data_IF_512437960180
#
_entry.id   IF_512437960180
#
_cell.length_a   1.000
_cell.length_b   1.000
_cell.length_c   1.000
_cell.angle_alpha   90.00
_cell.angle_beta   90.00
_cell.angle_gamma   90.00
#
_symmetry.space_group_name_H-M   'P 1'
#
loop_
_entity.id
_entity.type
_entity.pdbx_description
1 polymer ?
#
# COMPACT_ATOMS: atom_id res chain seq x y z
N UNK A 1 -9.88 -3.01 16.37
CA UNK A 1 -9.97 -4.26 17.23
C UNK A 1 -10.92 -5.02 16.53
N UNK A 2 -12.09 -4.39 17.22
CA UNK A 2 -13.55 -4.99 16.75
C UNK A 2 -13.58 -5.79 15.46
N UNK A 3 -13.62 -4.67 14.40
CA UNK A 3 -13.52 -5.32 13.05
C UNK A 3 -12.68 -6.65 13.02
N UNK A 4 -11.48 -7.45 13.28
CA UNK A 4 -11.03 -8.10 12.70
C UNK A 4 -11.62 -9.31 13.89
N UNK A 5 -11.84 -8.94 15.12
CA UNK A 5 -12.64 -9.92 15.49
C UNK A 5 -14.12 -10.34 14.53
N UNK A 6 -14.60 -9.51 14.63
CA UNK A 6 -15.84 -9.65 13.74
C UNK A 6 -15.53 -10.19 12.32
N UNK A 7 -14.91 -10.09 11.49
CA UNK A 7 -14.82 -10.83 10.59
C UNK A 7 -14.26 -11.99 10.02
N UNK A 8 -13.24 -12.17 11.09
CA UNK A 8 -12.97 -13.47 11.69
C UNK A 8 -14.15 -14.63 11.99
N UNK A 9 -14.95 -13.94 13.05
CA UNK A 9 -16.16 -14.78 13.40
C UNK A 9 -17.35 -15.02 12.13
N UNK A 10 -17.48 -14.54 11.53
CA UNK A 10 -18.47 -14.56 10.09
C UNK A 10 -17.78 -15.74 9.41
N UNK A 11 -16.85 -16.29 9.39
CA UNK A 11 -16.39 -17.47 8.83
C UNK A 11 -16.53 -18.20 9.62
N UNK A 12 -16.16 -18.72 11.34
CA UNK A 12 -17.00 -18.93 12.17
C UNK A 12 -18.15 -19.54 12.10
N UNK A 13 -18.80 -18.49 12.28
CA UNK A 13 -20.10 -18.95 11.94
C UNK A 13 -21.18 -19.64 11.00
N UNK A 14 -20.29 -19.49 9.53
CA UNK A 14 -20.84 -19.82 8.01
C UNK A 14 -20.30 -21.24 8.24
N UNK A 15 -19.23 -21.58 8.22
CA UNK A 15 -18.15 -22.91 8.22
C UNK A 15 -18.10 -23.26 9.41
N UNK A 16 -18.08 -23.34 10.57
CA UNK A 16 -17.64 -24.16 11.76
C UNK A 16 -18.55 -23.73 12.99
N UNK A 17 -19.92 -23.46 13.03
CA UNK A 17 -20.89 -23.24 13.92
C UNK A 17 -21.19 -24.38 14.30
N UNK A 18 -21.57 -25.30 13.34
CA UNK A 18 -21.70 -26.85 14.03
C UNK A 18 -20.98 -27.48 14.73
N UNK A 19 -19.63 -27.13 14.98
CA UNK A 19 -19.20 -27.25 16.14
C UNK A 19 -19.14 -26.67 17.97
N UNK A 20 -19.83 -25.54 17.22
CA UNK A 20 -20.04 -25.29 18.65
C UNK A 20 -21.02 -25.17 19.66
N UNK A 21 -20.72 -25.26 20.91
CA UNK A 21 -22.30 -24.81 21.86
C UNK A 21 -23.24 -23.95 21.65
N UNK A 22 -24.51 -24.39 21.64
CA UNK A 22 -25.18 -23.04 21.47
C UNK A 22 -24.59 -22.14 22.11
N UNK A 23 -24.63 -21.97 23.41
CA UNK A 23 -24.92 -21.14 24.46
C UNK A 23 -23.47 -20.46 23.82
N UNK A 24 -22.32 -20.88 23.71
CA UNK A 24 -21.10 -19.89 22.95
C UNK A 24 -21.97 -18.94 21.88
N UNK A 25 -22.35 -19.83 20.52
CA UNK A 25 -23.15 -19.16 19.57
C UNK A 25 -23.71 -18.39 20.09
N UNK A 26 -24.64 -17.69 21.14
CA UNK A 26 -25.48 -16.58 21.42
C UNK A 26 -24.47 -15.72 21.90
N UNK A 27 -23.08 -15.91 22.40
CA UNK A 27 -22.40 -14.90 22.92
C UNK A 27 -21.52 -14.53 22.15
N UNK A 28 -21.27 -15.28 20.70
CA UNK A 28 -20.43 -14.49 20.13
C UNK A 28 -21.28 -14.12 19.07
N UNK A 29 -22.76 -14.07 18.86
CA UNK A 29 -23.58 -13.19 18.25
C UNK A 29 -23.87 -11.73 18.92
N UNK A 30 -24.26 -12.19 20.15
CA UNK A 30 -24.06 -10.60 20.95
C UNK A 30 -23.33 -9.73 21.03
N UNK A 31 -21.25 -10.35 21.60
CA UNK A 31 -20.43 -9.39 20.93
C UNK A 31 -19.75 -9.04 19.54
N UNK A 32 -20.26 -10.08 18.91
CA UNK A 32 -20.37 -9.63 17.41
C UNK A 32 -21.28 -8.46 16.79
N UNK A 33 -22.00 -8.20 17.65
CA UNK A 33 -23.40 -6.70 17.64
C UNK A 33 -22.75 -5.93 18.20
N UNK A 34 -22.80 -6.25 19.87
CA UNK A 34 -21.85 -5.07 20.83
C UNK A 34 -20.47 -4.44 19.71
N UNK A 35 -19.55 -5.17 19.55
CA UNK A 35 -18.68 -4.71 18.54
C UNK A 35 -19.07 -3.82 16.94
N UNK A 36 -20.34 -4.12 16.65
CA UNK A 36 -20.68 -3.89 15.25
C UNK A 36 -21.45 -2.25 16.02
N UNK A 37 -21.87 -2.25 16.51
CA UNK A 37 -22.43 -1.21 17.08
C UNK A 37 -21.46 -0.48 17.78
N UNK A 38 -20.26 -0.33 18.46
CA UNK A 38 -18.99 -0.41 19.07
C UNK A 38 -18.51 1.09 17.52
N UNK A 39 -18.56 0.49 16.30
CA UNK A 39 -17.64 0.75 14.65
C UNK A 39 -19.02 1.51 14.30
N UNK A 40 -19.95 1.57 14.92
CA UNK A 40 -20.91 2.90 14.49
C UNK A 40 -21.11 3.80 15.00
N UNK A 41 -20.43 3.99 15.94
CA UNK A 41 -20.03 5.74 16.46
C UNK A 41 -18.57 6.04 15.75
N UNK A 42 -17.87 5.34 14.96
CA UNK A 42 -16.38 5.75 14.01
C UNK A 42 -16.82 6.67 12.91
N UNK A 43 -17.07 8.01 13.53
CA UNK A 43 -17.35 8.68 12.00
C UNK A 43 -15.68 9.83 11.86
N UNK A 44 -14.96 9.38 10.40
CA UNK A 44 -13.97 10.48 10.56
C UNK A 44 -14.35 11.32 11.01
N UNK A 45 -13.88 12.40 11.52
CA UNK A 45 -13.24 14.01 11.69
C UNK A 45 -14.46 13.91 12.71
N UNK A 46 -15.43 13.07 13.59
CA UNK A 46 -15.72 13.69 14.90
C UNK A 46 -15.01 12.95 15.91
N UNK A 47 -14.65 14.20 17.39
CA UNK A 47 -14.32 13.39 17.91
C UNK A 47 -12.77 13.21 18.20
N UNK A 48 -12.03 13.72 16.80
CA UNK A 48 -10.77 13.08 16.19
C UNK A 48 -10.90 11.62 15.70
N UNK A 49 -11.84 10.99 15.16
CA UNK A 49 -11.89 9.65 15.16
C UNK A 49 -11.21 9.64 13.20
N UNK A 50 -11.04 9.02 12.82
CA UNK A 50 -10.15 8.63 11.21
C UNK A 50 -10.62 7.66 10.35
N UNK A 51 -12.10 7.46 10.91
CA UNK A 51 -12.28 6.01 9.61
C UNK A 51 -13.30 6.95 8.67
N UNK A 52 -12.84 7.16 7.59
CA UNK A 52 -13.21 7.53 6.69
C UNK A 52 -13.15 6.79 5.53
N UNK A 53 -14.04 6.69 4.36
CA UNK A 53 -14.43 5.46 3.57
C UNK A 53 -12.88 5.08 2.84
N UNK A 54 -12.17 5.98 2.67
CA UNK A 54 -10.78 5.98 2.04
C UNK A 54 -9.61 5.28 2.46
N UNK A 55 -10.15 4.98 4.26
CA UNK A 55 -9.14 3.83 4.55
C UNK A 55 -9.13 2.63 4.01
N UNK A 56 -10.39 2.60 3.01
CA UNK A 56 -10.40 1.12 2.73
C UNK A 56 -10.18 -0.16 3.61
N UNK A 57 -9.37 -0.90 4.41
CA UNK A 57 -9.40 -2.09 4.74
C UNK A 57 -10.53 -1.76 5.91
N UNK A 58 -10.52 -1.38 6.82
CA UNK A 58 -11.47 -0.72 8.06
C UNK A 58 -12.71 -0.29 7.77
N UNK A 59 -12.85 -0.01 6.32
CA UNK A 59 -13.70 1.16 6.03
C UNK A 59 -14.48 -0.62 5.39
N UNK A 60 -14.46 -1.49 4.33
CA UNK A 60 -14.62 -3.06 4.11
C UNK A 60 -14.68 -3.68 5.13
N UNK A 61 -13.98 -3.93 5.81
CA UNK A 61 -14.07 -4.49 7.33
C UNK A 61 -15.39 -4.04 8.00
N UNK A 62 -15.68 -2.84 8.04
CA UNK A 62 -17.16 -2.37 8.65
C UNK A 62 -18.28 -2.51 7.74
N UNK A 63 -18.25 -2.49 6.49
CA UNK A 63 -19.28 -2.96 5.54
C UNK A 63 -19.69 -4.21 5.87
N UNK A 64 -18.68 -5.08 5.53
CA UNK A 64 -18.78 -6.64 5.90
C UNK A 64 -19.79 -6.79 7.33
N UNK A 65 -18.82 -6.30 8.46
CA UNK A 65 -19.57 -6.55 9.94
C UNK A 65 -21.11 -5.89 10.12
N UNK A 66 -21.16 -5.21 9.63
CA UNK A 66 -22.30 -4.63 9.93
C UNK A 66 -23.66 -5.01 8.78
N UNK A 67 -23.20 -5.44 7.58
CA UNK A 67 -24.27 -6.27 6.33
C UNK A 67 -24.46 -7.73 7.14
N UNK A 68 -24.13 -8.08 7.51
CA UNK A 68 -23.66 -9.68 7.74
C UNK A 68 -24.53 -9.79 9.36
N UNK A 69 -23.88 -8.84 10.18
CA UNK A 69 -24.80 -8.70 11.49
C UNK A 69 -25.87 -7.90 11.55
N UNK A 70 -25.94 -7.31 11.27
CA UNK A 70 -27.75 -6.25 10.57
C UNK A 70 -28.72 -7.64 10.53
N UNK A 71 -28.30 -8.28 8.93
CA UNK A 71 -28.96 -10.00 9.06
C UNK A 71 -29.10 -10.74 10.24
N UNK A 72 -27.97 -11.20 10.25
CA UNK A 72 -28.27 -12.49 11.60
C UNK A 72 -29.10 -11.87 12.83
N UNK A 73 -29.37 -10.46 13.08
CA UNK A 73 -29.75 -10.41 14.22
C UNK A 73 -31.42 -9.54 13.86
N UNK A 74 -31.72 -9.36 12.63
CA UNK A 74 -32.98 -9.11 12.21
C UNK A 74 -32.38 -7.30 12.07
N UNK A 75 -31.73 -6.57 12.33
CA UNK A 75 -31.75 -5.70 12.79
C UNK A 75 -31.80 -4.50 11.09
N UNK A 76 -33.02 -3.80 11.40
CA UNK A 76 -33.06 -2.58 10.50
C UNK A 76 -32.49 -1.79 9.94
N UNK A 77 -32.13 -1.39 11.40
CA UNK A 77 -31.07 0.01 11.34
C UNK A 77 -29.33 -0.22 11.13
N UNK A 78 -28.94 -1.47 11.58
CA UNK A 78 -27.26 -1.77 11.40
C UNK A 78 -27.37 -2.04 9.68
N UNK A 79 -28.78 -2.94 9.31
CA UNK A 79 -28.80 -3.16 7.54
C UNK A 79 -29.16 -1.97 7.05
N UNK A 80 -29.73 -1.05 7.02
CA UNK A 80 -29.57 0.22 6.55
C UNK A 80 -27.90 1.27 6.72
N UNK A 81 -27.94 1.01 7.63
CA UNK A 81 -25.99 1.63 8.01
C UNK A 81 -25.16 0.73 6.76
N UNK A 82 -25.10 -0.56 7.26
CA UNK A 82 -24.59 -1.51 6.26
C UNK A 82 -24.48 -1.32 4.88
N UNK A 83 -25.60 -0.71 4.39
CA UNK A 83 -25.93 -0.54 3.14
C UNK A 83 -25.28 1.08 2.49
N UNK A 84 -25.33 1.48 3.78
CA UNK A 84 -25.26 3.17 3.35
C UNK A 84 -23.64 3.12 3.24
N UNK A 85 -22.90 2.77 4.27
CA UNK A 85 -21.43 2.46 4.19
C UNK A 85 -20.60 2.06 3.17
N UNK A 86 -21.84 0.92 2.36
CA UNK A 86 -21.28 0.38 0.75
C UNK A 86 -21.27 1.06 0.14
N UNK A 87 -22.31 1.75 0.06
CA UNK A 87 -22.55 2.65 -1.37
C UNK A 87 -21.58 4.17 -1.27
N UNK A 88 -21.10 4.75 0.11
CA UNK A 88 -19.75 5.55 0.29
C UNK A 88 -18.24 4.88 -0.33
N UNK A 89 -18.38 3.79 0.56
CA UNK A 89 -17.48 3.16 0.02
C UNK A 89 -16.63 3.10 -1.47
N UNK A 90 -18.23 2.30 -2.32
CA UNK A 90 -17.88 2.21 -3.40
C UNK A 90 -18.20 3.41 -4.45
N UNK A 91 -18.61 4.52 -3.68
CA UNK A 91 -18.57 5.53 -4.34
C UNK A 91 -17.23 6.16 -4.41
N UNK A 92 -16.27 5.85 -3.35
CA UNK A 92 -15.13 6.23 -4.00
C UNK A 92 -13.97 5.29 -4.56
N UNK A 93 -14.43 4.42 -4.57
CA UNK A 93 -13.50 3.49 -5.42
C UNK A 93 -13.66 3.33 -7.15
N UNK A 94 -15.57 4.24 -7.19
CA UNK A 94 -15.53 4.24 -8.93
C UNK A 94 -15.40 5.77 -9.23
N UNK A 95 -14.84 6.41 -8.52
CA UNK A 95 -14.22 7.42 -9.34
C UNK A 95 -13.09 7.09 -9.78
N UNK A 96 -12.43 6.08 -9.70
CA UNK A 96 -10.84 5.97 -10.92
C UNK A 96 -10.76 4.18 -10.33
N UNK A 97 -11.55 3.37 -10.05
CA UNK A 97 -11.36 1.99 -9.88
C UNK A 97 -10.22 1.40 -9.30
N UNK A 98 -9.79 2.48 -8.32
CA UNK A 98 -8.95 1.91 -7.23
C UNK A 98 -9.40 1.93 -5.93
N UNK A 99 -8.40 1.46 -5.17
CA UNK A 99 -8.66 1.72 -3.44
C UNK A 99 -7.45 2.94 -3.04
N UNK A 100 -8.29 3.57 -2.21
CA UNK A 100 -7.37 5.09 -2.07
C UNK A 100 -6.31 4.40 -1.19
N UNK A 101 -5.79 3.54 -0.33
CA UNK A 101 -4.41 3.41 0.36
C UNK A 101 -3.71 2.20 -1.04
N UNK A 102 -3.57 3.02 -1.76
CA UNK A 102 -2.80 2.42 -3.17
C UNK A 102 -1.78 1.92 -3.13
N UNK A 103 -1.50 0.31 -3.79
CA UNK A 103 -0.44 -0.35 -4.00
C UNK A 103 0.09 -0.96 -2.59
N UNK A 104 0.06 -0.68 -1.61
CA UNK A 104 0.07 -1.24 -0.28
C UNK A 104 -0.23 -2.54 0.04
N UNK A 105 0.70 -3.36 -0.02
CA UNK A 105 0.91 -4.94 -0.23
C UNK A 105 0.16 -5.38 1.38
N UNK A 106 0.45 -4.67 2.39
CA UNK A 106 -0.63 -5.18 3.52
C UNK A 106 -2.00 -4.66 3.73
N UNK A 107 -2.17 -3.36 3.21
CA UNK A 107 -3.38 -3.11 3.30
C UNK A 107 -4.60 -3.71 1.69
N UNK A 108 -3.96 -3.73 0.71
CA UNK A 108 -4.63 -4.33 -0.24
C UNK A 108 -4.79 -5.85 0.16
N UNK A 109 -4.00 -6.33 0.76
CA UNK A 109 -4.28 -7.83 0.89
C UNK A 109 -5.28 -7.69 1.65
N UNK A 110 -5.60 -7.14 3.43
CA UNK A 110 -6.61 -6.81 3.92
C UNK A 110 -7.67 -6.32 3.33
N UNK A 111 -7.50 -5.57 2.44
CA UNK A 111 -9.18 -5.03 1.46
C UNK A 111 -9.87 -6.15 0.99
N UNK A 112 -9.27 -6.90 -0.29
CA UNK A 112 -9.24 -8.00 -0.51
C UNK A 112 -9.43 -8.94 0.69
N UNK A 113 -9.25 -9.23 1.08
CA UNK A 113 -9.73 -10.39 2.47
C UNK A 113 -11.04 -9.86 2.73
N UNK A 114 -11.49 -8.29 3.33
CA UNK A 114 -12.71 -8.08 3.56
C UNK A 114 -13.89 -7.84 2.73
N UNK A 115 -12.83 -7.63 1.41
CA UNK A 115 -13.83 -7.87 0.11
C UNK A 115 -14.52 -9.05 0.06
N UNK A 116 -13.69 -9.95 0.32
CA UNK A 116 -13.96 -11.68 -0.01
C UNK A 116 -14.73 -12.17 0.72
N UNK A 117 -14.87 -11.42 1.64
CA UNK A 117 -16.51 -11.84 2.85
C UNK A 117 -18.12 -11.95 2.13
N UNK A 118 -17.58 -11.61 1.03
CA UNK A 118 -19.11 -10.97 0.40
C UNK A 118 -20.19 -12.15 -0.16
N UNK A 119 -19.25 -13.18 -0.17
CA UNK A 119 -20.12 -14.92 -0.47
C UNK A 119 -21.10 -15.05 1.13
N UNK A 120 -20.33 -14.49 2.23
CA UNK A 120 -21.38 -14.72 3.07
C UNK A 120 -22.68 -13.51 3.45
N UNK A 121 -22.64 -12.63 2.62
CA UNK A 121 -23.71 -11.45 2.57
C UNK A 121 -24.73 -11.83 2.00
N UNK A 122 -25.97 -11.00 2.45
CA UNK A 122 -27.18 -11.24 1.74
C UNK A 122 -27.36 -10.72 0.66
N UNK A 123 -27.99 -11.80 -0.15
CA UNK A 123 -27.73 -11.49 -1.54
C UNK A 123 -28.13 -9.53 -2.43
N UNK A 124 -29.23 -9.44 -1.29
CA UNK A 124 -29.91 -8.42 -1.37
C UNK A 124 -29.03 -7.33 -1.45
N UNK A 125 -28.16 -7.58 -0.51
CA UNK A 125 -27.14 -6.27 0.16
C UNK A 125 -26.47 -5.40 -1.33
N UNK A 126 -26.10 -4.35 -0.27
CA UNK A 126 -25.64 -3.46 -1.70
C UNK A 126 -23.95 -3.84 -2.00
N UNK A 127 -23.24 -4.01 -0.82
CA UNK A 127 -22.01 -5.05 -1.20
C UNK A 127 -21.66 -6.12 -1.96
N UNK A 128 -23.09 -7.29 -2.04
CA UNK A 128 -22.75 -8.36 -2.54
C UNK A 128 -22.96 -7.81 -4.02
N UNK A 129 -23.36 -7.02 -4.54
CA UNK A 129 -23.48 -6.52 -5.68
C UNK A 129 -22.55 -5.89 -7.00
N UNK A 130 -21.49 -5.74 -5.80
CA UNK A 130 -20.59 -5.04 -6.17
C UNK A 130 -19.04 -5.69 -5.50
N UNK A 131 -18.99 -6.28 -4.99
CA UNK A 131 -17.57 -6.77 -4.24
C UNK A 131 -16.79 -7.97 -5.58
N UNK A 132 -17.14 -8.78 -5.78
CA UNK A 132 -17.36 -9.06 -7.32
C UNK A 132 -16.07 -8.55 -8.21
N UNK A 133 -16.88 -7.34 -8.48
CA UNK A 133 -16.13 -6.44 -9.25
C UNK A 133 -15.09 -5.70 -8.93
N UNK A 134 -15.25 -5.07 -7.61
CA UNK A 134 -13.90 -4.06 -6.48
C UNK A 134 -12.69 -5.11 -6.73
N UNK A 135 -13.46 -6.37 -6.52
CA UNK A 135 -11.80 -7.41 -6.07
C UNK A 135 -11.19 -7.52 -7.98
N UNK A 136 -12.08 -7.95 -8.72
CA UNK A 136 -11.63 -8.42 -10.19
C UNK A 136 -10.44 -6.92 -10.64
N UNK A 137 -11.16 -5.94 -10.56
CA UNK A 137 -10.51 -4.09 -10.69
C UNK A 137 -9.73 -4.45 -9.97
N UNK A 138 -9.19 -4.28 -8.54
CA UNK A 138 -8.01 -4.45 -8.12
C UNK A 138 -7.04 -4.97 -8.15
N UNK A 139 -6.99 -6.11 -8.56
CA UNK A 139 -6.38 -7.32 -8.95
C UNK A 139 -5.65 -7.03 -10.49
N UNK A 140 -6.62 -6.45 -11.53
CA UNK A 140 -6.46 -5.55 -12.63
C UNK A 140 -4.54 -4.75 -12.35
N UNK A 141 -4.99 -3.57 -11.36
CA UNK A 141 -4.25 -2.77 -10.79
C UNK A 141 -3.04 -4.07 -10.09
N UNK A 142 -2.88 -4.72 -9.09
CA UNK A 142 -1.97 -5.09 -8.91
C UNK A 142 -1.03 -5.83 -9.95
N UNK A 143 -1.74 -6.57 -11.18
CA UNK A 143 -0.98 -7.10 -12.21
C UNK A 143 -0.17 -6.35 -12.53
N UNK A 144 -0.59 -5.21 -12.76
CA UNK A 144 0.16 -3.96 -13.37
C UNK A 144 1.30 -3.41 -12.70
N UNK A 145 1.53 -3.56 -11.22
CA UNK A 145 2.58 -3.43 -10.15
C UNK A 145 3.63 -4.23 -9.81
N UNK A 146 2.89 -5.84 -9.80
CA UNK A 146 3.34 -6.99 -9.44
C UNK A 146 4.66 -6.61 -10.27
N UNK A 147 6.10 -7.11 -9.62
CA UNK A 147 7.48 -7.69 -10.50
C UNK A 147 7.34 -9.28 -9.64
N UNK A 148 7.17 -10.31 -10.50
CA UNK A 148 7.12 -11.52 -10.40
C UNK A 148 8.89 -11.40 -10.08
N UNK A 149 9.69 -11.10 -10.37
CA UNK A 149 11.08 -10.99 -10.50
C UNK A 149 12.00 -10.97 -9.41
N UNK A 150 11.37 -9.68 -8.52
CA UNK A 150 11.16 -9.15 -7.70
C UNK A 150 10.56 -9.56 -6.15
N UNK A 151 9.33 -10.51 -6.61
CA UNK A 151 8.33 -11.41 -5.86
C UNK A 151 7.79 -9.74 -4.52
N UNK A 152 7.67 -8.95 -5.46
CA UNK A 152 6.55 -7.43 -4.66
C UNK A 152 6.27 -6.70 -5.43
N UNK A 153 5.25 -5.60 -4.99
CA UNK A 153 4.83 -4.30 -5.59
C UNK A 153 6.00 -3.30 -5.51
N UNK A 154 5.76 -2.76 -6.88
CA UNK A 154 6.77 -2.42 -7.52
C UNK A 154 6.68 -0.48 -6.88
N UNK A 155 6.17 -0.24 -5.52
CA UNK A 155 5.81 1.33 -5.45
C UNK A 155 4.87 2.48 -6.20
N UNK A 156 4.53 3.20 -6.25
CA UNK A 156 5.10 3.78 -4.77
C UNK A 156 3.87 3.46 -3.69
N UNK A 157 3.80 3.83 -2.62
CA UNK A 157 2.85 3.50 -1.42
C UNK A 157 2.30 4.75 -1.04
N UNK A 158 0.88 4.70 -0.71
CA UNK A 158 0.49 5.28 0.66
C UNK A 158 0.66 4.91 2.03
N UNK A 159 1.05 3.52 1.90
CA UNK A 159 1.62 2.89 3.08
C UNK A 159 2.34 1.44 3.28
N UNK A 160 3.39 1.79 3.44
CA UNK A 160 4.17 0.40 3.77
C UNK A 160 5.02 0.23 4.61
N UNK A 161 5.02 -0.70 5.28
CA UNK A 161 5.94 -1.20 6.32
C UNK A 161 7.41 -2.42 6.11
N UNK A 162 7.11 -2.30 4.57
CA UNK A 162 8.71 -3.01 4.29
C UNK A 162 9.08 -2.89 2.72
N UNK A 163 9.88 -2.65 1.95
CA UNK A 163 10.28 -2.67 0.33
C UNK A 163 9.97 -4.08 -0.46
N UNK A 164 10.02 -4.78 0.26
CA UNK A 164 10.20 -6.69 -0.29
C UNK A 164 9.45 -7.39 0.59
N UNK A 165 8.59 -8.28 -0.01
CA UNK A 165 7.60 -9.02 0.61
C UNK A 165 8.41 -10.40 0.69
N UNK A 166 9.09 -10.60 0.77
CA UNK A 166 10.55 -11.92 0.99
C UNK A 166 11.25 -11.45 2.32
N UNK A 167 10.69 -9.52 2.60
CA UNK A 167 11.52 -9.37 3.70
C UNK A 167 10.58 -8.75 4.92
N UNK A 168 9.29 -8.69 4.50
CA UNK A 168 8.26 -8.21 5.08
C UNK A 168 7.23 -9.08 5.07
N UNK A 169 6.21 -9.53 6.23
CA UNK A 169 5.01 -10.18 5.79
C UNK A 169 3.82 -9.38 5.30
N UNK A 170 3.74 -8.82 4.22
CA UNK A 170 2.56 -8.31 3.50
C UNK A 170 1.41 -9.24 2.90
N UNK A 171 0.20 -9.18 3.55
CA UNK A 171 -1.05 -10.06 3.58
C UNK A 171 -1.34 -10.79 1.70
N UNK A 172 -1.18 -9.44 1.02
CA UNK A 172 -1.40 -9.60 -0.61
C UNK A 172 -0.19 -10.83 -0.67
N UNK A 173 0.72 -10.82 -0.50
CA UNK A 173 2.26 -12.12 -0.73
C UNK A 173 1.33 -13.47 -0.24
N UNK A 174 0.42 -13.64 0.86
CA UNK A 174 -0.55 -14.84 1.13
C UNK A 174 -1.70 -15.26 0.13
N UNK A 175 -2.18 -13.99 -0.43
CA UNK A 175 -3.32 -14.43 -1.56
C UNK A 175 -2.55 -14.65 -2.77
N UNK A 176 -1.12 -13.87 -3.00
CA UNK A 176 -0.57 -14.56 -4.48
C UNK A 176 0.26 -15.71 -4.28
N UNK A 177 0.54 -16.58 -3.22
CA UNK A 177 1.58 -17.67 -3.00
C UNK A 177 -0.01 -18.72 -2.90
N UNK A 178 -1.55 -18.41 -2.72
CA UNK A 178 -2.38 -18.65 -3.13
C UNK A 178 -2.93 -19.35 -4.20
N UNK A 179 -2.42 -17.96 -5.51
CA UNK A 179 -2.85 -18.34 -6.50
C UNK A 179 -1.98 -18.90 -7.28
N UNK A 180 -0.58 -18.58 -6.94
CA UNK A 180 0.33 -19.30 -8.27
C UNK A 180 1.55 -20.15 -7.59
N UNK A 181 0.99 -20.55 -6.14
CA UNK A 181 1.77 -21.62 -5.70
C UNK A 181 3.64 -21.01 -4.99
N UNK A 182 4.06 -21.57 -4.94
CA UNK A 182 5.60 -21.21 -4.38
C UNK A 182 6.14 -21.48 -3.43
N UNK A 183 4.94 -22.12 -2.29
CA UNK A 183 5.87 -22.53 -0.93
C UNK A 183 6.84 -23.55 -0.81
N UNK A 184 6.58 -24.54 -1.74
CA UNK A 184 7.71 -25.67 -1.23
C UNK A 184 8.94 -25.56 -1.76
N UNK A 185 9.13 -24.39 -2.98
CA UNK A 185 10.22 -24.13 -3.64
C UNK A 185 10.76 -22.44 -3.40
N UNK A 186 10.48 -22.01 -1.91
CA UNK A 186 10.79 -20.56 -1.47
C UNK A 186 10.87 -19.77 -2.45
N UNK A 187 9.82 -19.97 -3.62
CA UNK A 187 9.15 -18.78 -4.42
C UNK A 187 8.69 -17.95 -4.12
N UNK A 188 7.84 -18.23 -2.90
CA UNK A 188 6.30 -17.46 -2.81
C UNK A 188 6.81 -15.92 -2.43
N UNK A 189 5.62 -14.69 -2.07
CA UNK A 189 6.15 -13.54 -1.87
C UNK A 189 5.97 -13.57 -0.36
N UNK A 190 6.40 -14.42 0.23
CA UNK A 190 6.61 -14.95 1.48
C UNK A 190 8.17 -14.58 2.30
N UNK A 191 8.04 -14.32 3.46
CA UNK A 191 9.19 -14.29 4.61
C UNK A 191 9.66 -15.40 4.61
N UNK A 192 10.76 -16.24 4.46
CA UNK A 192 11.70 -17.15 4.78
C UNK A 192 12.51 -16.80 6.10
N UNK A 193 12.64 -17.47 7.21
CA UNK A 193 11.35 -18.06 7.83
C UNK A 193 10.77 -16.97 8.35
N UNK A 194 9.20 -17.60 8.46
CA UNK A 194 8.25 -16.53 8.64
C UNK A 194 8.18 -15.83 9.95
N UNK A 195 8.71 -16.72 10.59
CA UNK A 195 9.02 -16.08 12.35
C UNK A 195 9.60 -15.36 12.60
N UNK A 196 9.38 -14.40 13.02
CA UNK A 196 10.66 -13.53 13.71
C UNK A 196 10.74 -12.53 12.26
N UNK A 197 9.86 -12.38 10.98
CA UNK A 197 9.90 -11.20 9.98
C UNK A 197 8.98 -10.21 10.58
N UNK A 198 9.69 -9.39 10.05
CA UNK A 198 8.51 -7.96 10.16
C UNK A 198 7.08 -7.85 9.89
N UNK A 199 6.34 -7.42 10.59
CA UNK A 199 5.11 -7.19 10.60
C UNK A 199 4.15 -9.00 10.39
N UNK A 200 5.23 -9.95 11.37
CA UNK A 200 4.86 -11.35 11.33
C UNK A 200 3.06 -11.41 11.98
N UNK A 201 2.90 -10.64 13.05
CA UNK A 201 1.71 -10.50 13.69
C UNK A 201 0.65 -10.43 12.52
N UNK A 202 0.35 -10.16 11.40
CA UNK A 202 -0.52 -10.02 10.40
C UNK A 202 -0.52 -11.35 10.31
N UNK A 203 0.23 -12.57 9.83
CA UNK A 203 0.09 -14.29 9.43
C UNK A 203 -1.28 -14.92 10.16
N UNK A 204 -1.72 -14.32 11.35
CA UNK A 204 -2.92 -14.51 12.08
C UNK A 204 -3.70 -14.89 10.98
N UNK A 205 -3.67 -14.16 9.64
CA UNK A 205 -4.78 -14.25 8.56
C UNK A 205 -4.75 -15.26 7.40
N UNK A 206 -3.57 -15.97 7.83
CA UNK A 206 -2.97 -16.86 6.66
C UNK A 206 -4.64 -18.49 6.94
N UNK A 207 -4.64 -18.45 7.79
CA UNK A 207 -5.51 -19.78 8.03
C UNK A 207 -7.03 -19.30 7.81
N UNK A 208 -7.87 -17.72 7.38
CA UNK A 208 -8.73 -17.69 6.97
C UNK A 208 -8.64 -17.24 5.24
N UNK A 209 -7.90 -17.44 4.98
CA UNK A 209 -7.65 -16.93 3.60
C UNK A 209 -8.10 -18.06 2.81
N UNK A 210 -7.61 -19.04 2.48
CA UNK A 210 -8.10 -20.28 1.78
C UNK A 210 -9.70 -20.83 2.20
N UNK A 211 -10.37 -20.04 3.12
CA UNK A 211 -11.59 -20.16 3.35
C UNK A 211 -12.67 -19.37 2.64
N UNK A 212 -12.05 -18.47 2.62
CA UNK A 212 -12.48 -16.95 0.84
C UNK A 212 -11.99 -16.90 -0.11
N UNK A 213 -11.52 -17.95 -0.36
CA UNK A 213 -10.24 -17.51 -2.01
C UNK A 213 -11.84 -18.05 -2.19
N UNK A 214 -12.47 -19.06 -2.47
CA UNK A 214 -13.86 -19.59 -3.18
C UNK A 214 -14.85 -18.44 -3.90
N UNK A 215 -14.41 -17.36 -3.06
CA UNK A 215 -15.04 -16.07 -3.57
C UNK A 215 -14.29 -14.81 -4.25
N UNK A 216 -13.23 -15.44 -3.62
CA UNK A 216 -11.98 -14.51 -4.95
C UNK A 216 -11.46 -14.76 -5.80
N UNK A 217 -10.93 -15.89 -5.89
CA UNK A 217 -10.07 -15.91 -6.97
C UNK A 217 -10.52 -16.91 -8.42
N UNK A 218 -12.06 -16.76 -8.58
CA UNK A 218 -12.44 -16.74 -9.79
C UNK A 218 -12.42 -14.86 -10.58
N UNK A 219 -12.12 -14.41 -9.59
CA UNK A 219 -12.09 -12.73 -10.04
C UNK A 219 -10.88 -12.28 -10.37
N UNK A 220 -9.61 -13.21 -10.25
CA UNK A 220 -8.44 -13.01 -10.75
C UNK A 220 -8.09 -13.33 -12.01
N UNK A 221 -8.31 -12.80 -13.00
CA UNK A 221 -8.32 -13.11 -14.46
C UNK A 221 -7.10 -13.79 -15.23
N UNK A 222 -7.66 -14.73 -16.11
CA UNK A 222 -6.35 -15.31 -16.43
C UNK A 222 -4.87 -13.89 -16.95
N UNK A 223 -5.11 -13.30 -17.48
CA UNK A 223 -4.35 -11.74 -17.69
C UNK A 223 -3.48 -11.72 -16.35
N UNK A 224 -4.35 -11.62 -15.26
CA UNK A 224 -2.84 -11.23 -13.99
C UNK A 224 -2.97 -12.57 -14.03
N UNK A 225 -3.28 -12.77 -13.41
CA UNK A 225 -2.79 -15.01 -13.09
C UNK A 225 -1.50 -15.03 -14.05
N UNK A 226 -0.95 -14.72 -15.16
CA UNK A 226 -0.04 -14.82 -16.19
C UNK A 226 1.17 -13.74 -15.53
N UNK A 227 0.45 -12.59 -14.64
CA UNK A 227 1.71 -11.14 -14.98
C UNK A 227 1.98 -11.68 -13.59
N UNK A 228 1.74 -12.54 -12.09
CA UNK A 228 1.82 -12.69 -11.28
C UNK A 228 3.12 -13.60 -11.45
N UNK A 229 2.75 -14.43 -12.50
CA UNK A 229 3.79 -15.41 -12.13
C UNK A 229 5.53 -15.13 -13.36
N UNK A 230 5.20 -13.99 -14.49
CA UNK A 230 5.92 -13.86 -15.11
C UNK A 230 5.81 -12.45 -15.49
N UNK A 231 7.07 -11.70 -16.33
CA UNK A 231 7.25 -10.57 -17.04
C UNK A 231 6.66 -10.99 -18.27
N UNK A 232 5.98 -10.11 -19.54
CA UNK A 232 6.20 -10.17 -20.59
C UNK A 232 7.22 -9.10 -21.16
N UNK A 233 7.83 -9.42 -22.17
CA UNK A 233 8.24 -7.97 -22.86
C UNK A 233 9.72 -8.11 -22.26
N UNK A 234 10.15 -6.33 -22.30
CA UNK A 234 11.32 -5.45 -21.89
C UNK A 234 11.22 -4.89 -20.54
N UNK A 235 9.79 -4.68 -20.23
CA UNK A 235 9.22 -4.04 -19.22
C UNK A 235 8.06 -3.17 -19.58
N UNK A 236 7.15 -2.77 -18.51
CA UNK A 236 6.26 -1.59 -18.99
C UNK A 236 5.76 -0.76 -18.21
N UNK A 237 4.97 0.48 -18.85
CA UNK A 237 4.75 1.76 -18.14
C UNK A 237 2.84 1.55 -17.33
N UNK A 238 2.56 1.63 -15.93
CA UNK A 238 1.42 1.62 -15.74
C UNK A 238 1.23 3.76 -15.24
N UNK A 239 -0.31 3.41 -15.24
CA UNK A 239 -0.86 4.85 -14.53
C UNK A 239 -1.90 4.62 -14.08
N UNK A 240 -2.24 5.20 -12.88
CA UNK A 240 -3.31 4.88 -11.91
C UNK A 240 -3.53 6.22 -11.31
N UNK A 241 -5.19 6.68 -11.25
CA UNK A 241 -5.21 7.36 -10.39
C UNK A 241 -6.09 7.32 -8.93
N UNK A 242 -5.77 7.79 -7.68
CA UNK A 242 -6.55 8.09 -6.63
C UNK A 242 -7.00 9.02 -6.02
N UNK A 243 -8.16 9.40 -5.07
CA UNK A 243 -7.57 10.16 -4.18
C UNK A 243 -8.25 10.01 -2.91
N UNK A 244 -7.94 10.45 -1.59
CA UNK A 244 -8.46 10.09 -0.07
C UNK A 244 -8.81 11.44 0.35
N UNK A 245 -9.80 12.01 0.22
CA UNK A 245 -10.95 13.28 1.35
C UNK A 245 -10.96 12.94 2.50
N UNK A 246 -10.81 13.47 3.34
CA UNK A 246 -10.70 15.10 3.08
C UNK A 246 -9.34 15.28 3.28
N UNK A 247 -8.04 14.17 2.98
CA UNK A 247 -6.64 14.78 3.18
C UNK A 247 -6.10 15.32 1.24
N UNK A 248 -7.14 15.06 0.64
CA UNK A 248 -6.77 15.26 -0.93
C UNK A 248 -7.95 16.42 -1.40
N UNK A 249 -7.91 17.04 -2.17
CA UNK A 249 -8.96 17.89 -2.89
C UNK A 249 -9.50 16.80 -4.10
N UNK A 250 -10.50 16.52 -4.46
CA UNK A 250 -11.03 15.77 -5.84
C UNK A 250 -10.49 16.43 -7.42
N UNK A 251 -10.76 17.39 -7.00
CA UNK A 251 -10.43 18.25 -8.56
C UNK A 251 -8.64 17.68 -8.79
N UNK A 252 -7.78 17.59 -7.80
CA UNK A 252 -6.43 17.23 -7.96
C UNK A 252 -6.13 16.02 -7.10
N UNK A 253 -6.61 14.95 -8.34
CA UNK A 253 -6.34 13.62 -7.67
C UNK A 253 -4.85 13.31 -7.61
N UNK A 254 -4.59 12.04 -6.95
CA UNK A 254 -3.08 11.81 -7.24
C UNK A 254 -3.11 10.82 -8.22
N UNK A 255 -1.52 11.04 -8.80
CA UNK A 255 -1.32 10.66 -10.17
C UNK A 255 -0.43 9.69 -9.67
N UNK A 256 -0.27 8.27 -10.03
CA UNK A 256 0.30 7.33 -9.84
C UNK A 256 1.39 6.87 -11.18
N UNK A 257 2.55 7.18 -11.15
CA UNK A 257 3.56 6.37 -12.38
C UNK A 257 4.12 5.31 -11.77
N UNK A 258 4.42 4.49 -12.62
CA UNK A 258 5.27 3.20 -12.55
C UNK A 258 5.96 2.50 -13.50
N UNK A 259 6.95 2.10 -13.49
CA UNK A 259 7.94 0.83 -14.46
C UNK A 259 8.21 -0.06 -14.05
N UNK A 260 7.70 -1.14 -14.48
CA UNK A 260 8.19 -3.01 -14.20
C UNK A 260 9.13 -3.62 -14.85
N UNK A 261 10.20 -3.49 -14.86
CA UNK A 261 10.56 -4.94 -15.58
C UNK A 261 11.27 -5.86 -14.60
N UNK A 262 12.10 -6.75 -15.72
CA UNK A 262 12.81 -7.77 -14.79
C UNK A 262 14.25 -7.70 -13.85
N UNK A 263 13.44 -7.71 -12.77
CA UNK A 263 14.58 -7.11 -11.29
C UNK A 263 14.52 -5.36 -10.85
N UNK A 264 13.83 -4.79 -11.87
CA UNK A 264 13.58 -3.84 -11.82
C UNK A 264 12.35 -2.50 -11.52
N UNK A 265 11.88 -1.70 -10.12
CA UNK A 265 10.55 -1.39 -10.58
C UNK A 265 10.66 -0.08 -10.05
N UNK A 266 10.06 0.60 -10.53
CA UNK A 266 9.99 2.03 -9.72
C UNK A 266 8.96 2.51 -9.99
N UNK A 267 8.15 3.70 -9.33
CA UNK A 267 7.08 4.16 -9.03
C UNK A 267 7.27 5.55 -8.24
N UNK A 268 6.35 5.99 -8.76
CA UNK A 268 6.37 7.66 -8.42
C UNK A 268 4.57 8.51 -8.16
N UNK A 269 4.43 9.21 -7.06
CA UNK A 269 2.88 9.82 -7.29
C UNK A 269 2.93 11.09 -7.20
N UNK A 270 2.29 11.69 -8.35
CA UNK A 270 1.83 13.39 -7.93
C UNK A 270 0.94 13.36 -6.66
N UNK A 271 1.37 14.33 -5.44
CA UNK A 271 0.28 14.38 -4.90
C UNK A 271 0.06 15.81 -4.11
N UNK A 272 -0.87 16.27 -3.79
CA UNK A 272 -0.98 17.67 -3.67
C UNK A 272 -1.94 17.42 -2.43
N UNK A 273 -1.27 17.09 -1.18
CA UNK A 273 -2.24 16.98 0.27
C UNK A 273 -1.98 17.86 0.98
N UNK A 274 -3.51 18.14 2.02
CA UNK A 274 -3.19 19.02 3.18
C UNK A 274 -2.38 19.00 4.21
N UNK A 275 -1.75 17.63 4.27
CA UNK A 275 -1.20 16.97 4.87
C UNK A 275 0.70 16.22 4.47
N UNK A 276 1.09 16.15 5.29
CA UNK A 276 2.53 15.30 5.30
C UNK A 276 2.76 14.12 5.79
N UNK A 277 2.81 13.18 4.51
CA UNK A 277 3.21 11.79 5.44
C UNK A 277 1.81 11.01 4.59
N UNK A 278 0.90 11.39 3.62
CA UNK A 278 -0.72 11.13 3.27
C UNK A 278 -1.23 11.01 4.14
N UNK A 279 -2.59 9.97 3.95
CA UNK A 279 -4.07 9.88 5.19
C UNK A 279 -3.51 9.36 6.29
N UNK A 280 -2.30 8.45 6.72
CA UNK A 280 -1.94 8.05 7.33
C UNK A 280 -1.13 9.23 8.70
N UNK A 281 -1.03 10.51 8.21
CA UNK A 281 -0.18 11.54 8.57
C UNK A 281 1.31 10.81 9.02
N UNK A 282 1.83 10.03 8.24
CA UNK A 282 3.46 9.13 8.68
C UNK A 282 4.31 9.19 7.76
N UNK A 283 4.89 10.40 7.52
CA UNK A 283 6.13 9.98 6.31
C UNK A 283 6.87 8.42 6.42
N UNK A 284 7.27 7.91 7.67
CA UNK A 284 7.58 6.55 7.79
C UNK A 284 7.02 5.53 7.24
N UNK A 285 5.47 5.53 6.45
CA UNK A 285 4.96 5.21 6.11
C UNK A 285 4.81 5.19 4.32
N UNK A 286 4.99 6.26 4.44
CA UNK A 286 4.25 7.17 3.24
C UNK A 286 5.49 6.95 2.03
N UNK A 287 5.34 6.31 0.88
CA UNK A 287 7.05 6.19 -0.06
C UNK A 287 6.48 6.95 -0.95
N UNK A 288 6.20 8.12 -1.40
CA UNK A 288 6.11 8.93 -2.47
C UNK A 288 6.55 8.61 -4.17
N UNK A 289 8.26 8.08 -3.89
CA UNK A 289 8.99 7.74 -4.78
C UNK A 289 10.24 6.72 -4.50
N UNK A 290 9.46 5.38 -5.28
CA UNK A 290 10.41 4.44 -5.01
C UNK A 290 11.12 3.68 -6.12
N UNK A 291 12.36 3.12 -6.01
CA UNK A 291 13.12 2.76 -6.88
C UNK A 291 13.69 1.35 -6.25
N UNK A 292 13.15 -0.07 -6.66
CA UNK A 292 13.28 -1.82 -6.35
C UNK A 292 14.46 -2.05 -7.33
N UNK A 293 15.76 -2.69 -7.12
CA UNK A 293 15.95 -3.64 -8.20
C UNK A 293 16.34 -4.54 -7.04
N UNK A 294 16.87 -5.77 -8.08
CA UNK A 294 17.75 -7.38 -7.81
C UNK A 294 19.38 -6.48 -7.24
N UNK A 295 19.78 -6.37 -6.50
CA UNK A 295 21.03 -6.07 -5.47
C UNK A 295 21.77 -7.46 -5.56
N UNK A 296 21.42 -8.42 -6.27
CA UNK A 296 22.05 -9.96 -5.84
C UNK A 296 21.49 -10.59 -4.97
N UNK A 297 22.69 -11.83 -4.65
CA UNK A 297 22.74 -12.30 -3.47
C UNK A 297 21.45 -12.81 -2.84
N UNK A 298 20.12 -12.87 -3.55
CA UNK A 298 18.88 -12.92 -3.31
C UNK A 298 18.39 -11.83 -2.19
N UNK A 299 18.84 -10.37 -2.73
CA UNK A 299 18.33 -9.36 -1.93
C UNK A 299 17.99 -8.37 -2.78
N UNK A 300 16.84 -7.52 -2.17
CA UNK A 300 16.28 -6.42 -3.11
C UNK A 300 16.80 -5.29 -2.39
N UNK A 301 17.66 -4.50 -3.42
CA UNK A 301 18.00 -2.83 -3.27
C UNK A 301 16.45 -2.39 -3.26
N UNK A 302 16.68 -0.95 -2.30
CA UNK A 302 15.71 0.04 -2.39
C UNK A 302 16.28 1.54 -2.19
N UNK A 303 15.81 2.43 -3.14
CA UNK A 303 15.65 3.57 -2.74
C UNK A 303 13.89 4.21 -2.54
N UNK A 304 14.28 5.37 -1.57
CA UNK A 304 12.55 5.56 -1.13
C UNK A 304 12.82 7.23 -0.45
N UNK A 305 12.02 7.77 -1.27
CA UNK A 305 11.71 9.32 -1.09
C UNK A 305 11.11 9.55 0.53
N UNK A 306 11.63 10.06 1.50
CA UNK A 306 10.99 9.81 2.68
C UNK A 306 10.82 11.93 2.45
N UNK A 307 9.01 11.93 2.92
CA UNK A 307 8.19 12.73 2.63
C UNK A 307 8.48 13.96 3.63
N UNK A 308 8.78 15.10 3.47
CA UNK A 308 8.93 16.23 4.32
C UNK A 308 7.75 17.41 3.71
N UNK A 309 7.54 17.42 1.98
CA UNK A 309 6.44 17.96 1.25
C UNK A 309 5.00 17.62 1.62
N UNK A 310 4.27 18.26 1.32
CA UNK A 310 2.58 18.11 1.57
C UNK A 310 2.09 18.22 -0.43
N UNK A 311 2.81 18.87 -1.27
CA UNK A 311 2.45 18.64 -2.23
C UNK A 311 3.74 18.71 -3.21
N UNK A 312 3.57 17.06 -3.89
CA UNK A 312 4.94 15.97 -4.59
C UNK A 312 4.86 15.80 -5.92
N UNK A 313 5.44 15.98 -6.61
CA UNK A 313 5.51 15.74 -8.13
C UNK A 313 6.57 14.30 -8.20
N UNK A 314 6.52 13.30 -7.80
CA UNK A 314 7.29 11.92 -8.69
C UNK A 314 6.74 11.15 -9.19
N UNK A 315 7.85 11.28 -10.42
CA UNK A 315 7.53 10.52 -11.76
C UNK A 315 7.89 9.53 -11.93
N UNK A 316 7.91 8.14 -12.29
CA UNK A 316 8.57 7.14 -12.78
C UNK A 316 8.95 7.01 -14.21
N UNK A 317 9.84 6.61 -14.46
CA UNK A 317 10.13 6.15 -15.74
C UNK A 317 10.80 5.03 -16.46
N UNK A 318 11.31 4.26 -17.51
CA UNK A 318 11.75 3.72 -17.37
C UNK A 318 13.78 3.47 -17.17
N UNK A 319 14.25 4.77 -17.04
CA UNK A 319 15.44 4.99 -16.63
C UNK A 319 15.69 5.77 -15.63
N UNK A 320 14.41 6.94 -15.06
CA UNK A 320 14.79 7.99 -13.94
C UNK A 320 13.64 7.86 -13.35
N UNK A 321 13.80 8.39 -11.72
CA UNK A 321 12.50 8.89 -11.20
C UNK A 321 13.16 10.17 -10.87
N UNK A 322 11.76 11.42 -11.69
CA UNK A 322 11.80 12.54 -11.03
C UNK A 322 11.17 13.02 -10.06
N UNK A 323 11.94 13.86 -8.95
CA UNK A 323 11.16 13.90 -7.83
C UNK A 323 10.97 15.80 -7.91
N UNK A 324 10.30 16.11 -7.59
CA UNK A 324 10.02 18.03 -7.21
C UNK A 324 8.74 18.25 -6.23
N UNK A 325 9.25 19.48 -5.30
CA UNK A 325 8.28 20.06 -4.38
C UNK A 325 7.17 21.26 -5.27
N UNK A 326 6.17 20.94 -6.02
CA UNK A 326 5.61 22.39 -6.81
C UNK A 326 5.10 22.93 -5.59
N UNK A 327 4.49 24.38 -5.78
CA UNK A 327 3.14 25.10 -4.86
C UNK A 327 2.20 24.24 -4.51
N UNK A 328 1.66 24.60 -3.95
CA UNK A 328 0.34 23.38 -3.85
C UNK A 328 -1.03 24.10 -4.24
N UNK A 329 -1.81 23.30 -5.41
CA UNK A 329 -3.04 23.98 -5.87
C UNK A 329 -4.30 24.12 -5.48
N UNK A 330 -3.94 22.55 -4.83
CA UNK A 330 -5.30 22.06 -4.39
C UNK A 330 -5.41 22.90 -2.12
N UNK A 331 -4.37 23.39 -1.89
CA UNK A 331 -4.21 23.82 -0.68
C UNK A 331 -3.05 25.12 -0.74
N UNK A 332 -3.55 26.18 -1.75
CA UNK A 332 -2.50 27.75 -1.56
C UNK A 332 -2.02 27.76 -0.17
N UNK A 333 -3.37 28.12 0.89
CA UNK A 333 -3.17 28.66 2.03
C UNK A 333 -2.52 28.08 3.22
N UNK A 334 -1.75 26.88 2.52
CA UNK A 334 -1.22 25.80 3.46
C UNK A 334 0.20 25.61 3.04
N UNK A 335 0.46 26.12 1.84
CA UNK A 335 1.93 26.11 1.09
C UNK A 335 2.95 27.82 2.18
N UNK A 336 2.62 27.52 2.95
CA UNK A 336 3.80 28.51 3.81
C UNK A 336 5.44 28.53 3.83
N UNK A 337 6.01 27.85 2.29
CA UNK A 337 7.15 27.55 1.83
C UNK A 337 7.29 25.89 2.22
N UNK A 338 7.74 25.67 0.87
CA UNK A 338 7.87 24.13 0.04
C UNK A 338 8.88 23.71 1.53
N UNK A 339 9.19 22.20 1.55
CA UNK A 339 10.57 21.66 2.57
C UNK A 339 11.87 22.48 2.20
N UNK A 340 12.58 22.41 3.24
CA UNK A 340 13.57 23.33 2.80
C UNK A 340 14.38 22.19 2.58
N UNK A 341 14.45 20.82 2.71
CA UNK A 341 15.33 19.34 2.81
C UNK A 341 14.25 18.46 1.45
N UNK A 342 15.13 17.52 0.71
CA UNK A 342 14.73 16.53 -0.06
C UNK A 342 15.51 15.02 0.59
N UNK A 343 15.13 14.64 1.42
CA UNK A 343 15.54 13.16 1.70
C UNK A 343 15.41 11.96 0.84
N UNK A 344 16.23 10.52 0.79
CA UNK A 344 16.34 9.54 0.13
C UNK A 344 16.92 8.67 1.19
N UNK A 345 16.18 7.70 1.40
CA UNK A 345 16.64 6.48 2.39
C UNK A 345 16.86 5.59 0.97
N UNK A 346 18.16 5.04 1.52
CA UNK A 346 18.70 3.82 0.50
C UNK A 346 19.13 2.73 1.49
N UNK A 347 18.71 1.32 0.95
CA UNK A 347 18.94 0.04 1.68
C UNK A 347 20.26 -0.17 1.81
N UNK A 348 20.25 -0.61 3.48
CA UNK A 348 21.67 -1.46 3.89
C UNK A 348 21.89 -2.76 3.29
N UNK A 349 23.40 -2.70 2.69
CA UNK A 349 23.35 -4.20 2.07
C UNK A 349 24.72 -4.81 3.11
N UNK A 350 24.49 -6.06 3.28
CA UNK A 350 24.95 -6.87 4.32
C UNK A 350 26.19 -6.89 4.07
N UNK A 351 27.27 -6.65 2.59
CA UNK A 351 28.46 -7.48 2.36
C UNK A 351 29.17 -6.04 1.41
N UNK A 352 28.65 -4.76 1.66
CA UNK A 352 28.93 -2.93 1.09
C UNK A 352 28.30 -2.44 2.29
N UNK A 353 29.37 -1.78 2.40
CA UNK A 353 28.95 -0.35 3.11
C UNK A 353 29.62 0.56 2.50
N UNK A 354 28.63 1.84 2.37
CA UNK A 354 28.61 2.67 1.55
C UNK A 354 29.46 3.89 2.40
N UNK A 355 30.37 4.30 1.56
CA UNK A 355 30.82 5.32 2.22
C UNK A 355 30.82 6.83 2.47
N UNK A 356 31.13 7.40 3.10
CA UNK A 356 30.91 9.34 3.16
C UNK A 356 30.99 10.07 2.11
N UNK A 357 32.02 9.30 0.89
CA UNK A 357 32.08 10.22 -0.22
C UNK A 357 30.95 9.57 -1.14
N UNK A 358 29.63 8.87 -0.73
CA UNK A 358 29.02 7.71 -1.49
C UNK A 358 28.32 9.63 -2.15
N UNK A 359 27.78 9.40 -3.54
CA UNK A 359 27.62 10.53 -4.43
C UNK A 359 27.87 11.81 -4.26
N UNK A 360 29.47 11.87 -3.85
CA UNK A 360 30.68 13.22 -3.82
C UNK A 360 30.51 13.77 -5.39
N UNK A 361 30.43 12.83 -6.49
CA UNK A 361 30.18 13.31 -7.81
C UNK A 361 28.89 13.01 -8.69
N UNK A 362 27.65 12.89 -7.85
CA UNK A 362 26.12 13.29 -8.48
C UNK A 362 26.29 11.18 -8.67
N UNK A 363 27.04 10.71 -8.99
CA UNK A 363 27.19 9.12 -9.92
C UNK A 363 27.99 8.12 -8.64
N UNK A 364 27.12 7.13 -8.29
CA UNK A 364 27.71 6.18 -7.75
C UNK A 364 27.18 5.05 -7.87
N UNK A 365 28.02 3.92 -7.79
CA UNK A 365 27.70 2.75 -8.31
C UNK A 365 27.19 1.57 -6.70
N UNK A 366 26.05 1.37 -6.43
CA UNK A 366 25.31 0.71 -5.94
C UNK A 366 25.25 -1.25 -6.02
N UNK A 367 25.17 -2.10 -5.33
CA UNK A 367 25.37 -3.20 -5.52
C UNK A 367 24.11 -3.55 -6.67
N UNK A 368 24.12 -3.88 -8.19
CA UNK A 368 23.52 -4.15 -9.26
C UNK A 368 22.60 -3.04 -9.72
N UNK A 369 22.93 -1.80 -9.39
CA UNK A 369 22.68 -0.47 -9.91
C UNK A 369 23.53 0.44 -10.01
N UNK A 370 23.69 1.49 -11.21
CA UNK A 370 24.44 2.87 -11.22
C UNK A 370 23.56 3.59 -10.85
N UNK A 371 23.67 4.76 -10.20
CA UNK A 371 22.69 5.77 -10.22
C UNK A 371 23.03 7.22 -10.05
N UNK A 372 22.44 7.71 -10.65
CA UNK A 372 23.14 9.22 -10.90
C UNK A 372 22.23 10.36 -10.46
N UNK A 373 22.45 11.12 -9.74
CA UNK A 373 21.67 12.40 -9.45
C UNK A 373 21.91 13.92 -10.66
N UNK A 374 20.85 14.55 -10.43
CA UNK A 374 20.71 15.94 -10.91
C UNK A 374 19.89 17.25 -10.99
N UNK A 375 19.92 17.63 -11.83
CA UNK A 375 18.47 18.66 -11.41
C UNK A 375 19.03 19.82 -9.99
N UNK A 376 18.27 20.83 -10.13
CA UNK A 376 18.46 22.21 -9.65
C UNK A 376 19.12 22.11 -7.93
N UNK A 377 18.50 21.21 -6.62
CA UNK A 377 18.56 21.31 -6.01
C UNK A 377 20.27 20.31 -5.88
N UNK A 378 20.23 19.48 -6.42
CA UNK A 378 21.79 18.23 -7.00
C UNK A 378 22.79 19.81 -7.09
N UNK A 379 22.49 20.76 -8.28
CA UNK A 379 23.41 21.84 -8.66
C UNK A 379 23.29 22.90 -7.87
N UNK A 380 22.94 23.63 -6.64
CA UNK A 380 22.83 24.23 -5.73
C UNK A 380 23.21 24.00 -4.46
N UNK A 381 22.78 22.87 -3.67
CA UNK A 381 22.41 22.65 -2.65
C UNK A 381 23.46 21.71 -1.98
N UNK A 382 23.81 22.33 -0.77
CA UNK A 382 24.49 20.92 0.19
C UNK A 382 23.82 19.64 0.33
N UNK A 383 24.44 18.90 0.47
CA UNK A 383 23.74 17.55 0.96
C UNK A 383 24.78 16.80 1.84
N UNK A 384 24.18 15.95 2.94
CA UNK A 384 24.51 15.32 3.93
C UNK A 384 24.73 13.73 3.60
N UNK A 385 25.04 12.71 3.79
CA UNK A 385 25.16 11.46 3.71
C UNK A 385 25.83 10.47 5.04
N UNK A 386 24.47 9.49 5.72
CA UNK A 386 24.82 9.11 6.80
C UNK A 386 24.46 7.72 6.89
N UNK A 387 25.02 7.08 7.56
CA UNK A 387 24.55 5.91 8.23
C UNK A 387 23.30 5.70 9.30
N UNK A 388 21.98 5.62 8.97
CA UNK A 388 20.51 5.94 9.80
C UNK A 388 20.97 5.42 11.42
N UNK A 389 20.70 6.29 12.07
CA UNK A 389 20.83 6.18 13.69
C UNK A 389 19.39 5.42 14.25
N UNK A 390 19.10 4.38 13.42
CA UNK A 390 17.92 3.98 13.58
C UNK A 390 17.53 2.75 12.41
N UNK A 391 16.37 2.10 12.33
CA UNK A 391 15.73 0.99 11.28
C UNK A 391 14.52 1.85 11.26
N UNK A 392 13.90 1.86 9.72
CA UNK A 392 12.64 2.72 9.35
C UNK A 392 11.67 1.09 9.08
N UNK A 393 11.02 1.19 10.15
CA UNK A 393 9.96 -0.71 9.62
C UNK A 393 11.45 -1.08 10.26
N UNK A 394 12.31 -1.18 11.01
CA UNK A 394 13.53 -2.42 11.07
C UNK A 394 14.21 -2.51 10.26
N UNK A 395 14.01 -1.56 8.87
CA UNK A 395 14.90 -1.93 7.88
C UNK A 395 15.95 -0.99 8.26
N UNK A 396 17.48 -0.98 8.14
CA UNK A 396 18.44 -0.46 8.08
C UNK A 396 18.60 0.09 7.03
N UNK A 397 19.54 1.47 6.66
CA UNK A 397 19.06 2.51 5.81
C UNK A 397 20.52 3.98 6.03
N UNK A 398 21.12 3.79 4.91
CA UNK A 398 21.11 5.04 3.99
C UNK A 398 20.89 6.07 4.54
N UNK A 399 20.99 7.52 5.18
CA UNK A 399 20.23 8.57 4.65
C UNK A 399 21.06 9.54 3.73
N UNK A 400 20.45 10.02 2.39
CA UNK A 400 21.08 10.89 1.37
C UNK A 400 20.04 12.03 1.55
N UNK A 401 20.22 13.40 2.28
CA UNK A 401 19.31 14.95 2.29
C UNK A 401 20.05 15.47 1.77
N UNK A 402 19.50 16.56 0.89
CA UNK A 402 20.08 17.99 0.16
C UNK A 402 19.16 19.30 1.35
N UNK A 403 20.01 19.82 1.38
CA UNK A 403 19.09 21.35 1.78
C UNK A 403 18.99 21.83 0.53
N UNK A 404 17.58 22.54 0.54
CA UNK A 404 17.17 23.34 -0.48
C UNK A 404 17.44 24.75 0.30
N UNK A 405 18.03 25.44 -0.81
CA UNK A 405 18.51 26.79 -0.85
C UNK A 405 17.24 27.58 -0.62
N UNK A 406 17.45 28.56 0.04
CA UNK A 406 16.07 30.07 -0.04
C UNK A 406 16.09 30.58 -1.42
N UNK A 407 17.45 30.78 -2.28
CA UNK A 407 17.39 31.26 -3.08
C UNK A 407 17.01 30.35 -4.55
N UNK A 408 16.69 29.15 -4.31
CA UNK A 408 16.70 28.43 -5.28
C UNK A 408 15.67 28.83 -6.82
N UNK A 409 16.21 28.83 -7.94
CA UNK A 409 15.73 29.28 -9.11
C UNK A 409 14.56 28.33 -9.32
N UNK A 410 13.52 27.95 -9.78
CA UNK A 410 12.78 26.93 -10.03
C UNK A 410 12.22 26.57 -9.02
N UNK A 411 11.51 25.28 -9.41
CA UNK A 411 11.15 24.32 -8.30
C UNK A 411 12.11 23.28 -8.09
N UNK A 412 12.10 23.22 -6.57
CA UNK A 412 12.95 22.19 -6.23
C UNK A 412 12.52 20.74 -6.94
N UNK A 413 13.69 20.37 -7.62
CA UNK A 413 14.04 18.86 -8.37
C UNK A 413 15.23 18.11 -8.27
N UNK A 414 14.99 16.79 -8.18
CA UNK A 414 15.87 15.88 -8.09
C UNK A 414 15.27 14.63 -8.95
N UNK A 415 16.30 14.40 -9.96
CA UNK A 415 16.43 13.42 -11.12
C UNK A 415 17.19 12.34 -10.33
N UNK A 416 16.96 10.85 -9.81
CA UNK A 416 17.31 9.73 -10.09
C UNK A 416 17.48 9.14 -11.05
N UNK A 417 18.63 9.27 -12.04
CA UNK A 417 18.65 8.61 -13.37
C UNK A 417 19.54 7.28 -12.86
N UNK A 418 18.76 5.49 -13.59
CA UNK A 418 19.32 4.45 -12.64
C UNK A 418 20.07 3.67 -14.34
N UNK A 419 20.85 2.67 -13.84
CA UNK A 419 20.78 1.71 -14.88
C UNK A 419 20.97 0.35 -14.31
N UNK A 420 20.64 -0.44 -14.64
CA UNK A 420 20.39 -1.84 -13.70
C UNK A 420 22.16 -2.44 -14.55
N UNK A 421 22.77 -3.09 -13.58
CA UNK A 421 23.92 -3.70 -14.39
C UNK A 421 23.81 -5.26 -14.45
#
# INVERSE_FOLDING_TARGET
MGLFVTTAWIIVMEEFRHLLEPNLVALMKESMYNATVGDGYRVGGVDGDNLYPIYSNPWYMRVMSATYVGHMMGDANMTFWGNEWARQGIAEFDRFGTLSEFNSATYTGVTLFALSLWGYMPANSTIAGRAADIVATTWESVGNLWNPTLKTLGGPWDRSYGFSMKSYFGILGVQIAGIVGGLDDDSAPLPSPLVGSEHYGDAAIIALMPLVSKFHDRYVSPTVRSKLVRLKGRGHAHFAQAVSPPFDNIAYPRNYTSWTQAGLSVGGIEVDSNVVGGPAINPSQFSPGVILWDAGHSSTGWISHFSTSRSISATASSKSLTISYPPSRAFPSLDTGSSNIMTFLISGFKHVSLGVEFMANSTSMLPGLRLTLSGNVVAQSTWMFEYGNGALNNLLYYNLTYLIPDGLEGVPEIVLAFEKI
#
